data_IF_051770648821
#
_entry.id   IF_051770648821
#
_cell.length_a   1.000
_cell.length_b   1.000
_cell.length_c   1.000
_cell.angle_alpha   90.00
_cell.angle_beta   90.00
_cell.angle_gamma   90.00
#
_symmetry.space_group_name_H-M   'P 1'
#
loop_
_entity.id
_entity.type
_entity.pdbx_description
1 polymer ?
#
# COMPACT_ATOMS: atom_id res chain seq x y z
N UNK A 1 -28.27 46.11 -13.72
CA UNK A 1 -26.99 45.67 -12.90
C UNK A 1 -27.72 44.53 -11.90
N UNK A 2 -28.00 42.84 -12.55
CA UNK A 2 -28.55 42.16 -11.79
C UNK A 2 -27.51 41.30 -10.80
N UNK A 3 -28.16 41.38 -9.43
CA UNK A 3 -27.58 40.69 -8.15
C UNK A 3 -27.13 40.18 -8.48
N UNK A 4 -25.89 39.16 -8.01
CA UNK A 4 -25.66 37.57 -8.51
C UNK A 4 -25.96 37.36 -7.14
N UNK A 5 -26.57 37.56 -6.19
CA UNK A 5 -27.08 36.98 -4.61
C UNK A 5 -28.15 36.80 -4.52
N UNK A 6 -29.16 36.87 -5.75
CA UNK A 6 -30.68 36.57 -5.74
C UNK A 6 -31.27 35.99 -6.31
N UNK A 7 -30.19 35.20 -7.59
CA UNK A 7 -30.21 34.69 -8.55
C UNK A 7 -29.73 32.95 -7.89
N UNK A 8 -28.83 33.33 -6.50
CA UNK A 8 -27.85 31.82 -6.60
C UNK A 8 -29.68 30.92 -6.24
N UNK A 9 -30.15 30.82 -5.48
CA UNK A 9 -31.26 30.02 -4.91
C UNK A 9 -31.92 30.25 -6.48
N UNK A 10 -32.68 30.69 -7.08
CA UNK A 10 -32.90 29.96 -8.10
C UNK A 10 -32.34 29.55 -9.34
N UNK A 11 -31.09 29.74 -9.63
CA UNK A 11 -29.89 28.62 -10.47
C UNK A 11 -29.57 27.38 -9.83
N UNK A 12 -29.68 27.56 -8.31
CA UNK A 12 -29.81 25.57 -7.77
C UNK A 12 -30.96 25.31 -8.11
N UNK A 13 -32.08 26.09 -7.91
CA UNK A 13 -33.45 25.34 -7.85
C UNK A 13 -33.54 24.49 -9.29
N UNK A 14 -33.53 25.45 -10.62
CA UNK A 14 -33.10 24.87 -11.91
C UNK A 14 -32.27 24.17 -12.33
N UNK A 15 -30.89 23.93 -11.64
CA UNK A 15 -30.05 23.21 -11.52
C UNK A 15 -30.11 21.27 -10.82
N UNK A 16 -31.37 21.94 -9.71
CA UNK A 16 -31.92 20.70 -9.04
C UNK A 16 -33.01 19.83 -10.09
N UNK A 17 -34.10 20.88 -10.50
CA UNK A 17 -35.23 20.53 -11.12
C UNK A 17 -34.78 19.27 -12.72
N UNK A 18 -33.50 19.92 -13.26
CA UNK A 18 -33.00 18.50 -14.50
C UNK A 18 -32.36 17.26 -14.11
N UNK A 19 -32.35 16.90 -12.29
CA UNK A 19 -31.77 15.60 -12.08
C UNK A 19 -32.93 14.85 -11.96
N UNK A 20 -32.78 14.35 -12.99
CA UNK A 20 -33.66 13.31 -13.54
C UNK A 20 -33.02 11.84 -12.61
N UNK A 21 -34.18 11.21 -12.13
CA UNK A 21 -34.11 9.92 -11.12
C UNK A 21 -32.76 8.90 -12.30
N UNK A 22 -31.76 8.29 -11.33
CA UNK A 22 -30.76 7.29 -12.10
C UNK A 22 -31.56 6.65 -12.83
N UNK A 23 -31.92 6.25 -13.65
CA UNK A 23 -32.61 5.13 -14.21
C UNK A 23 -31.93 3.80 -13.71
N UNK A 24 -33.10 2.79 -13.80
CA UNK A 24 -33.06 1.36 -12.95
C UNK A 24 -32.09 0.56 -14.04
N UNK A 25 -31.71 1.34 -15.49
CA UNK A 25 -30.58 1.02 -16.49
C UNK A 25 -29.53 1.40 -15.89
N UNK A 26 -29.34 2.63 -15.76
CA UNK A 26 -27.93 3.38 -15.28
C UNK A 26 -27.25 2.60 -13.53
N UNK A 27 -28.40 2.03 -13.14
CA UNK A 27 -28.06 1.64 -11.78
C UNK A 27 -27.70 0.38 -12.02
N UNK A 28 -28.50 -0.48 -12.79
CA UNK A 28 -27.93 -1.85 -13.49
C UNK A 28 -26.95 -2.18 -13.77
N UNK A 29 -26.44 -1.35 -14.82
CA UNK A 29 -25.51 -0.69 -15.64
C UNK A 29 -24.17 -0.74 -14.79
N UNK A 30 -24.42 0.30 -13.57
CA UNK A 30 -23.50 0.49 -12.56
C UNK A 30 -22.97 -0.78 -11.61
N UNK A 31 -24.30 -1.66 -11.34
CA UNK A 31 -24.08 -2.61 -11.00
C UNK A 31 -23.31 -3.81 -11.19
N UNK A 32 -23.43 -3.85 -12.82
CA UNK A 32 -23.09 -4.69 -13.44
C UNK A 32 -21.23 -4.52 -13.95
N UNK A 33 -21.14 -3.07 -13.93
CA UNK A 33 -19.55 -2.61 -13.83
C UNK A 33 -19.14 -3.06 -12.34
N UNK A 34 -19.67 -2.71 -11.14
CA UNK A 34 -19.28 -2.72 -9.74
C UNK A 34 -18.95 -4.21 -9.71
N UNK A 35 -20.09 -5.08 -10.22
CA UNK A 35 -19.89 -7.06 -9.96
C UNK A 35 -18.82 -7.52 -10.89
N UNK A 36 -18.02 -6.74 -12.13
CA UNK A 36 -16.63 -7.20 -12.63
C UNK A 36 -15.65 -6.88 -12.13
N UNK A 37 -15.60 -6.03 -11.50
CA UNK A 37 -14.24 -4.63 -10.15
C UNK A 37 -14.50 -5.99 -9.30
N UNK A 38 -15.58 -6.01 -8.71
CA UNK A 38 -15.42 -6.96 -7.49
C UNK A 38 -14.86 -8.36 -7.92
N UNK A 39 -15.05 -9.05 -8.77
CA UNK A 39 -15.14 -10.20 -8.97
C UNK A 39 -13.49 -10.28 -9.37
N UNK A 40 -12.96 -9.15 -10.46
CA UNK A 40 -11.60 -9.16 -10.35
C UNK A 40 -10.80 -9.21 -8.98
N UNK A 41 -11.26 -8.56 -8.21
CA UNK A 41 -10.93 -8.43 -6.76
C UNK A 41 -10.96 -10.14 -5.63
N UNK A 42 -11.95 -10.31 -6.24
CA UNK A 42 -12.24 -11.49 -5.06
C UNK A 42 -11.75 -12.65 -5.81
N UNK A 43 -11.15 -12.75 -7.64
CA UNK A 43 -10.44 -13.55 -8.12
C UNK A 43 -9.08 -14.27 -7.93
N UNK A 44 -8.96 -13.32 -6.59
CA UNK A 44 -7.41 -13.70 -5.89
C UNK A 44 -7.50 -14.38 -4.59
N UNK A 45 -9.06 -14.30 -4.14
CA UNK A 45 -9.82 -15.03 -2.96
C UNK A 45 -10.58 -15.88 -2.91
N UNK A 46 -10.20 -17.37 -3.21
CA UNK A 46 -11.12 -18.66 -3.10
C UNK A 46 -10.90 -19.19 -3.70
N UNK A 47 -9.75 -20.43 -3.34
CA UNK A 47 -9.96 -22.05 -3.92
C UNK A 47 -9.62 -22.69 -3.03
N UNK A 48 -9.95 -23.80 -1.84
CA UNK A 48 -10.12 -24.32 -1.06
C UNK A 48 -10.85 -24.42 -0.15
N UNK A 49 -11.82 -25.10 0.69
CA UNK A 49 -12.16 -26.33 0.16
C UNK A 49 -12.73 -26.82 1.28
N UNK A 50 -13.48 -27.32 1.54
CA UNK A 50 -14.68 -27.65 2.71
C UNK A 50 -14.15 -29.33 3.34
N UNK A 51 -13.43 -29.42 3.97
CA UNK A 51 -13.87 -30.80 5.17
C UNK A 51 -13.78 -31.04 6.61
N UNK A 52 -14.91 -31.20 7.46
CA UNK A 52 -15.03 -30.93 8.58
C UNK A 52 -14.12 -32.01 9.28
N UNK A 53 -13.81 -32.11 10.34
CA UNK A 53 -13.66 -32.91 11.36
C UNK A 53 -13.93 -33.04 12.61
N UNK A 54 -14.85 -33.12 13.45
CA UNK A 54 -14.97 -33.34 14.86
C UNK A 54 -13.82 -33.96 15.62
N UNK A 55 -13.41 -33.43 16.74
CA UNK A 55 -12.85 -34.12 17.93
C UNK A 55 -13.21 -33.29 18.97
N UNK A 56 -13.89 -33.86 20.09
CA UNK A 56 -14.21 -34.01 21.42
C UNK A 56 -12.80 -34.19 22.34
N UNK A 57 -12.67 -33.51 24.00
CA UNK A 57 -11.72 -34.29 24.91
C UNK A 57 -10.73 -32.67 24.87
N UNK A 58 -9.88 -32.31 26.01
CA UNK A 58 -10.62 -32.78 27.71
C UNK A 58 -9.62 -31.80 28.29
N UNK A 59 -10.31 -31.77 29.54
CA UNK A 59 -10.30 -31.12 30.55
C UNK A 59 -8.79 -31.75 31.35
N UNK A 60 -7.52 -30.95 31.86
CA UNK A 60 -6.40 -31.15 32.36
C UNK A 60 -6.70 -30.26 33.78
N UNK A 61 -7.18 -31.11 35.30
CA UNK A 61 -6.71 -30.29 36.35
C UNK A 61 -5.07 -30.78 36.52
N UNK A 62 -4.22 -30.37 37.10
CA UNK A 62 -3.82 -30.80 38.21
C UNK A 62 -2.24 -30.75 38.26
N UNK A 63 -1.39 -30.52 39.38
CA UNK A 63 -0.13 -30.07 39.10
C UNK A 63 1.07 -29.36 40.12
N UNK A 64 0.62 -29.61 41.32
CA UNK A 64 1.73 -29.34 42.08
C UNK A 64 3.17 -28.78 42.35
N UNK A 65 3.08 -27.67 42.47
CA UNK A 65 4.46 -27.36 43.12
C UNK A 65 4.84 -27.00 43.96
N UNK A 66 5.43 -27.67 45.06
CA UNK A 66 5.90 -28.43 45.96
C UNK A 66 7.40 -28.07 45.57
N UNK A 67 7.71 -27.02 46.12
CA UNK A 67 9.30 -26.67 46.41
C UNK A 67 9.49 -25.83 47.66
N UNK A 68 9.92 -26.73 48.97
CA UNK A 68 10.29 -25.41 50.02
C UNK A 68 11.41 -24.08 49.91
N UNK A 69 11.50 -23.17 50.10
CA UNK A 69 12.66 -22.91 51.02
C UNK A 69 12.04 -22.24 52.48
N UNK A 70 12.27 -22.64 53.81
CA UNK A 70 12.42 -22.38 54.73
C UNK A 70 13.46 -20.79 55.09
N UNK A 71 13.46 -19.78 55.21
CA UNK A 71 14.41 -18.98 55.96
C UNK A 71 13.58 -17.66 56.52
N UNK A 72 13.41 -17.84 57.94
CA UNK A 72 14.37 -16.80 59.42
C UNK A 72 13.20 -15.56 58.83
N UNK A 73 12.47 -15.39 59.63
CA UNK A 73 12.27 -13.58 60.40
C UNK A 73 13.70 -13.44 60.77
N UNK A 74 13.96 -12.09 61.03
CA UNK A 74 14.27 -11.14 61.98
C UNK A 74 14.87 -10.01 61.23
N UNK A 75 15.12 -8.65 61.95
CA UNK A 75 14.83 -7.47 61.14
C UNK A 75 15.66 -6.47 60.76
N UNK A 76 15.00 -5.14 60.24
CA UNK A 76 15.24 -3.91 59.95
C UNK A 76 16.33 -3.63 60.31
N UNK A 77 17.23 -3.18 59.16
CA UNK A 77 18.14 -2.01 58.68
C UNK A 77 18.06 -1.58 57.51
N UNK A 78 17.96 -0.81 56.93
CA UNK A 78 17.89 0.29 55.61
C UNK A 78 18.97 -0.07 55.30
N UNK A 79 18.99 0.22 53.68
CA UNK A 79 19.83 0.50 52.79
C UNK A 79 19.78 1.74 52.38
N UNK A 80 20.72 2.72 52.32
CA UNK A 80 20.72 3.87 52.04
C UNK A 80 20.63 3.76 50.12
N UNK A 81 19.36 4.57 49.33
CA UNK A 81 19.68 3.99 47.78
C UNK A 81 20.46 5.03 47.55
N UNK A 82 21.45 4.73 47.12
CA UNK A 82 22.39 5.61 45.97
C UNK A 82 21.59 5.68 44.85
N UNK A 83 20.96 7.02 44.40
CA UNK A 83 20.51 7.78 43.06
C UNK A 83 21.61 7.17 42.01
N UNK A 84 21.35 6.09 41.43
CA UNK A 84 21.51 5.99 39.84
C UNK A 84 21.24 7.57 38.90
N UNK A 85 22.18 7.23 38.49
CA UNK A 85 21.25 8.72 36.73
C UNK A 85 20.61 8.06 36.40
N UNK A 86 19.11 8.54 36.53
CA UNK A 86 17.94 8.35 35.05
C UNK A 86 18.62 9.23 34.26
N UNK A 87 18.71 8.60 33.16
CA UNK A 87 18.95 8.86 31.57
C UNK A 87 17.38 8.32 30.92
N UNK A 88 17.03 9.47 30.69
CA UNK A 88 15.65 9.43 30.20
C UNK A 88 16.17 9.31 28.81
N UNK A 89 15.43 8.10 28.22
CA UNK A 89 15.32 7.47 27.43
C UNK A 89 14.17 7.95 26.46
N UNK A 90 13.85 8.80 26.43
CA UNK A 90 12.58 9.66 25.61
C UNK A 90 12.61 8.56 24.20
N UNK A 91 12.03 7.46 24.15
CA UNK A 91 11.90 7.14 23.01
C UNK A 91 11.06 7.89 21.69
N UNK A 92 11.77 8.54 20.68
CA UNK A 92 10.86 9.16 19.87
C UNK A 92 9.89 8.64 19.13
N UNK A 93 8.93 8.87 19.52
CA UNK A 93 7.79 8.56 18.68
C UNK A 93 8.04 8.76 17.19
N UNK A 94 7.98 7.48 16.32
CA UNK A 94 7.91 8.40 14.93
C UNK A 94 7.07 8.36 13.88
N UNK A 95 6.72 9.88 14.01
CA UNK A 95 5.85 10.42 12.75
C UNK A 95 5.43 9.41 11.65
N UNK A 96 4.26 9.48 11.08
CA UNK A 96 3.47 8.93 10.40
C UNK A 96 4.42 9.23 8.79
N UNK A 97 4.62 8.50 8.42
CA UNK A 97 5.14 9.18 6.70
C UNK A 97 4.48 9.43 5.98
N UNK A 98 4.34 10.67 5.16
CA UNK A 98 3.70 11.46 4.15
C UNK A 98 3.83 11.39 2.59
N UNK A 99 2.36 11.38 2.19
CA UNK A 99 2.71 11.28 0.80
C UNK A 99 3.95 12.10 0.05
N UNK A 100 3.87 12.92 1.21
CA UNK A 100 5.49 14.26 0.31
C UNK A 100 6.52 13.41 0.60
N UNK A 101 6.21 12.98 1.66
CA UNK A 101 8.02 12.01 2.09
C UNK A 101 8.05 10.83 1.19
N UNK A 102 7.02 10.23 0.38
CA UNK A 102 7.51 9.05 -0.47
C UNK A 102 7.67 9.41 -1.64
N UNK A 103 6.98 11.02 -2.23
CA UNK A 103 7.31 11.41 -3.45
C UNK A 103 8.93 11.83 -3.16
N UNK A 104 9.47 12.27 -1.87
CA UNK A 104 10.87 12.77 -2.03
C UNK A 104 11.98 11.67 -2.45
N UNK A 105 11.26 10.39 -1.39
CA UNK A 105 12.21 9.23 -1.26
C UNK A 105 12.06 8.71 -3.28
N UNK A 106 10.62 8.78 -4.01
CA UNK A 106 10.81 8.24 -5.15
C UNK A 106 11.89 9.24 -5.96
N UNK A 107 11.86 10.40 -5.79
CA UNK A 107 12.85 11.21 -6.62
C UNK A 107 14.48 11.26 -6.11
N UNK A 108 14.65 11.01 -5.21
CA UNK A 108 16.05 10.21 -4.86
C UNK A 108 16.56 9.47 -5.30
N UNK A 109 15.75 8.32 -5.41
CA UNK A 109 15.38 6.74 -6.43
C UNK A 109 15.50 6.94 -8.05
N UNK A 110 15.43 8.23 -8.45
CA UNK A 110 15.40 8.03 -10.15
C UNK A 110 16.86 7.76 -10.09
N UNK A 111 17.17 7.13 -11.90
CA UNK A 111 18.60 6.76 -12.24
C UNK A 111 18.86 8.50 -12.39
N UNK A 112 20.47 8.40 -12.31
CA UNK A 112 20.93 9.56 -12.71
C UNK A 112 20.80 10.26 -13.91
N UNK A 113 20.75 11.62 -13.57
CA UNK A 113 19.95 12.38 -14.93
C UNK A 113 18.46 12.63 -15.53
N UNK A 114 17.68 12.06 -14.46
CA UNK A 114 16.28 12.13 -14.69
C UNK A 114 15.81 12.64 -13.41
N UNK A 115 15.17 14.21 -13.67
CA UNK A 115 14.65 14.95 -13.19
C UNK A 115 12.63 15.36 -13.53
N UNK A 116 12.34 15.19 -12.32
CA UNK A 116 10.79 15.44 -12.94
C UNK A 116 10.48 16.33 -12.70
N UNK A 117 9.70 16.71 -14.56
CA UNK A 117 9.22 17.64 -14.77
C UNK A 117 7.60 18.29 -14.09
N UNK A 118 7.01 17.65 -13.74
CA UNK A 118 6.07 17.86 -12.76
C UNK A 118 5.63 16.56 -11.97
N UNK A 119 5.46 16.70 -10.51
CA UNK A 119 4.90 15.78 -9.72
C UNK A 119 3.46 15.72 -8.76
N UNK A 120 2.96 14.86 -8.78
CA UNK A 120 1.67 14.62 -7.52
C UNK A 120 1.81 13.77 -6.71
N UNK A 121 1.19 14.26 -5.39
CA UNK A 121 0.90 13.10 -4.47
C UNK A 121 -0.41 13.26 -4.08
N UNK A 122 -0.72 12.24 -3.30
CA UNK A 122 -2.44 11.80 -2.70
C UNK A 122 -2.23 10.60 -1.74
N UNK A 123 -3.48 9.91 -1.58
CA UNK A 123 -3.34 9.08 0.12
C UNK A 123 -2.63 9.59 1.07
N UNK A 124 -2.47 8.96 1.88
CA UNK A 124 -2.04 9.62 3.36
C UNK A 124 -3.29 9.66 4.38
N UNK A 125 -3.26 10.25 5.36
CA UNK A 125 -4.21 10.48 6.81
C UNK A 125 -4.35 9.25 7.39
N UNK A 126 -4.44 8.10 7.41
CA UNK A 126 -5.07 6.83 8.37
C UNK A 126 -5.40 5.78 6.88
N UNK A 127 -5.35 6.18 5.82
CA UNK A 127 -5.81 5.33 4.79
C UNK A 127 -4.87 4.52 4.20
N UNK A 128 -3.86 4.06 4.93
CA UNK A 128 -3.38 2.78 5.35
C UNK A 128 -2.44 2.68 3.53
N UNK A 129 -2.54 3.58 2.66
CA UNK A 129 -1.63 4.35 0.98
C UNK A 129 -1.21 5.57 1.28
N UNK A 130 0.34 5.62 0.95
CA UNK A 130 0.58 6.88 0.34
C UNK A 130 1.03 6.60 -1.47
N UNK A 131 0.70 7.75 -2.32
CA UNK A 131 0.34 7.73 -3.83
C UNK A 131 1.40 8.77 -4.30
N UNK A 132 2.38 8.64 -5.41
CA UNK A 132 3.32 9.58 -5.84
C UNK A 132 3.24 9.56 -7.26
N UNK A 133 3.39 10.55 -7.99
CA UNK A 133 3.39 10.00 -9.40
C UNK A 133 4.42 11.30 -9.78
N UNK A 134 5.58 11.13 -10.69
CA UNK A 134 6.20 11.84 -11.52
C UNK A 134 5.94 11.89 -12.89
N UNK A 135 6.33 13.08 -13.45
CA UNK A 135 6.49 12.52 -15.39
C UNK A 135 8.18 13.30 -15.29
N UNK A 136 8.72 12.12 -16.26
CA UNK A 136 9.77 12.01 -16.69
C UNK A 136 9.91 12.32 -18.27
N UNK A 137 11.17 13.14 -18.37
CA UNK A 137 11.42 12.99 -19.96
C UNK A 137 12.76 13.01 -19.64
N UNK A 138 13.81 12.27 -20.75
CA UNK A 138 15.02 12.42 -21.31
C UNK A 138 15.33 13.30 -22.42
N UNK A 139 14.26 13.71 -23.27
CA UNK A 139 14.67 14.35 -24.43
C UNK A 139 13.90 13.61 -25.79
N UNK A 140 13.52 12.25 -25.05
CA UNK A 140 12.80 11.00 -26.19
C UNK A 140 11.54 11.11 -26.29
N UNK A 141 10.90 12.29 -25.51
CA UNK A 141 9.23 12.24 -25.05
C UNK A 141 8.94 11.96 -23.27
N UNK A 142 7.88 12.51 -23.12
CA UNK A 142 7.51 12.06 -21.76
C UNK A 142 6.61 10.85 -21.27
N UNK A 143 7.07 10.65 -19.87
CA UNK A 143 6.93 8.81 -19.16
C UNK A 143 6.82 9.39 -17.92
N UNK A 144 5.16 8.77 -17.98
CA UNK A 144 5.26 8.90 -16.49
C UNK A 144 5.20 7.90 -15.29
N UNK A 145 5.87 8.04 -14.28
CA UNK A 145 5.77 7.20 -13.68
C UNK A 145 4.97 7.16 -12.00
N UNK A 146 4.06 6.01 -11.77
CA UNK A 146 3.50 6.47 -10.53
C UNK A 146 4.19 5.20 -9.81
N UNK A 147 3.81 5.78 -8.44
CA UNK A 147 3.86 4.95 -6.71
C UNK A 147 3.19 4.59 -6.24
N UNK A 148 2.79 3.42 -6.02
CA UNK A 148 1.22 3.25 -4.29
C UNK A 148 2.38 2.83 -3.49
N UNK A 149 2.26 2.97 -2.19
CA UNK A 149 3.00 1.97 -1.24
C UNK A 149 1.60 1.84 -0.10
N UNK A 150 1.59 0.62 0.27
CA UNK A 150 -0.05 0.35 0.52
C UNK A 150 0.49 -0.98 1.84
N UNK A 151 -0.70 -1.10 2.78
CA UNK A 151 -0.68 -1.83 3.76
C UNK A 151 -1.00 -3.51 3.09
N UNK A 152 -0.63 -4.71 2.84
CA UNK A 152 -1.52 -5.55 1.85
C UNK A 152 -1.27 -6.54 2.57
N UNK A 153 -2.25 -7.99 1.95
CA UNK A 153 -2.47 -9.23 2.71
C UNK A 153 -1.03 -10.10 2.61
N UNK A 154 -0.12 -10.52 3.21
CA UNK A 154 0.98 -11.37 2.93
C UNK A 154 0.47 -12.43 1.69
N UNK A 155 1.56 -11.93 0.72
CA UNK A 155 2.05 -12.68 -0.27
C UNK A 155 3.19 -13.44 -0.33
N UNK A 156 3.29 -14.77 -0.30
CA UNK A 156 4.31 -15.78 0.01
C UNK A 156 4.54 -16.80 -1.09
N UNK A 157 3.78 -16.66 -1.87
CA UNK A 157 4.23 -17.55 -3.33
C UNK A 157 3.96 -16.96 -4.41
N UNK A 158 3.70 -17.30 -5.74
CA UNK A 158 3.74 -17.05 -6.79
C UNK A 158 2.17 -17.41 -7.61
N UNK A 159 1.67 -18.21 -7.24
CA UNK A 159 0.42 -19.07 -7.77
C UNK A 159 -0.64 -17.93 -8.31
N UNK A 160 -1.21 -16.46 -7.26
CA UNK A 160 -1.66 -15.70 -7.65
C UNK A 160 -1.57 -14.62 -9.29
N UNK A 161 0.07 -15.09 -9.50
CA UNK A 161 0.41 -14.47 -11.05
C UNK A 161 0.57 -15.21 -12.02
N UNK A 162 0.31 -14.66 -13.20
CA UNK A 162 1.14 -15.19 -14.45
C UNK A 162 2.24 -15.84 -14.60
N UNK A 163 2.44 -17.20 -14.88
CA UNK A 163 3.87 -17.75 -15.20
C UNK A 163 4.59 -17.06 -16.03
N UNK A 164 5.81 -16.92 -14.95
CA UNK A 164 7.38 -16.01 -15.42
C UNK A 164 7.16 -14.32 -14.88
N UNK A 165 6.13 -13.94 -14.51
CA UNK A 165 6.18 -12.74 -14.10
C UNK A 165 6.64 -12.77 -12.98
N UNK A 166 6.48 -13.44 -11.81
CA UNK A 166 6.84 -13.72 -10.61
C UNK A 166 7.92 -14.66 -9.70
N UNK A 167 8.38 -13.74 -8.77
CA UNK A 167 9.83 -14.31 -8.28
C UNK A 167 9.86 -13.85 -7.09
N UNK A 168 10.32 -15.13 -6.18
CA UNK A 168 10.34 -14.80 -4.41
C UNK A 168 11.79 -14.87 -4.55
N UNK A 169 12.31 -13.95 -3.65
CA UNK A 169 13.95 -14.04 -2.94
C UNK A 169 13.84 -14.43 -1.91
N UNK A 170 15.38 -14.72 -1.74
CA UNK A 170 15.55 -15.26 -0.07
C UNK A 170 15.45 -14.37 1.05
N UNK A 171 14.97 -12.96 1.07
CA UNK A 171 14.05 -12.41 2.42
C UNK A 171 13.21 -12.65 2.10
N UNK A 172 12.43 -13.67 1.65
CA UNK A 172 10.75 -13.88 1.61
C UNK A 172 9.83 -12.88 0.85
N UNK A 173 10.17 -11.97 0.23
CA UNK A 173 10.19 -10.73 -0.46
C UNK A 173 9.54 -11.48 -2.00
N UNK A 174 8.33 -10.94 -2.65
CA UNK A 174 7.82 -11.46 -3.96
C UNK A 174 7.77 -10.22 -4.74
N UNK A 175 8.41 -10.53 -6.22
CA UNK A 175 8.43 -9.62 -7.09
C UNK A 175 7.70 -9.71 -8.07
N UNK A 176 6.49 -8.96 -8.61
CA UNK A 176 6.13 -9.25 -9.60
C UNK A 176 6.04 -8.09 -10.66
N UNK A 177 6.56 -8.97 -11.90
CA UNK A 177 7.05 -8.25 -13.11
C UNK A 177 6.35 -8.08 -14.24
N UNK A 178 5.79 -6.90 -14.77
CA UNK A 178 5.19 -6.96 -16.00
C UNK A 178 5.87 -5.79 -17.16
N UNK A 179 6.52 -6.63 -18.01
CA UNK A 179 7.30 -5.62 -18.84
C UNK A 179 6.80 -5.01 -20.37
N UNK A 180 6.87 -3.99 -20.34
CA UNK A 180 6.58 -3.02 -21.55
C UNK A 180 5.47 -4.13 -22.12
N UNK A 181 4.47 -4.41 -21.56
CA UNK A 181 2.75 -4.36 -21.80
C UNK A 181 1.67 -3.68 -22.79
N UNK A 182 0.76 -3.56 -23.36
CA UNK A 182 0.07 -2.59 -23.78
C UNK A 182 -0.99 -2.41 -22.28
N UNK A 183 -1.06 -1.21 -21.94
CA UNK A 183 -2.11 -1.00 -20.75
C UNK A 183 -3.73 -1.31 -20.72
N UNK A 184 -3.97 -2.19 -21.83
CA UNK A 184 -5.12 -2.78 -22.65
C UNK A 184 -4.45 -4.06 -23.15
N UNK A 185 -4.28 -5.29 -22.08
CA UNK A 185 -3.89 -6.43 -22.74
C UNK A 185 -5.85 -7.35 -23.36
N UNK A 186 -6.84 -7.23 -23.19
CA UNK A 186 -7.81 -7.63 -23.08
C UNK A 186 -9.23 -6.89 -24.27
N UNK A 187 -7.96 -6.14 -25.14
CA UNK A 187 -8.85 -5.54 -25.79
C UNK A 187 -8.31 -4.43 -26.66
N UNK A 188 -8.69 -3.21 -27.86
CA UNK A 188 -8.10 -2.55 -28.13
C UNK A 188 -7.21 -1.60 -27.48
N UNK A 189 -6.06 -1.46 -28.19
CA UNK A 189 -5.48 -0.52 -26.47
C UNK A 189 -5.61 1.37 -27.34
N UNK A 190 -6.09 1.91 -27.26
CA UNK A 190 -6.43 3.58 -27.93
C UNK A 190 -4.89 4.32 -27.41
N UNK A 191 -4.79 4.72 -28.06
CA UNK A 191 -3.52 5.94 -27.66
C UNK A 191 -1.95 5.15 -27.70
N UNK A 192 -1.93 3.85 -28.00
CA UNK A 192 -0.68 2.67 -28.11
C UNK A 192 0.10 2.88 -26.97
N UNK A 193 -0.99 2.89 -25.99
CA UNK A 193 -0.10 3.18 -24.26
C UNK A 193 0.84 1.71 -24.15
N UNK A 194 1.64 1.96 -23.29
CA UNK A 194 2.43 0.89 -22.74
C UNK A 194 2.66 0.95 -21.17
N UNK A 195 3.21 -0.10 -20.50
CA UNK A 195 3.19 0.19 -19.12
C UNK A 195 4.64 -0.95 -19.00
N UNK A 196 5.00 -0.54 -18.07
CA UNK A 196 5.86 -1.23 -17.71
C UNK A 196 5.55 -1.44 -15.96
N UNK A 197 5.61 -2.73 -15.36
CA UNK A 197 5.13 -2.94 -13.45
C UNK A 197 6.40 -3.18 -13.12
N UNK A 198 6.13 -2.84 -11.81
CA UNK A 198 6.61 -3.64 -11.04
C UNK A 198 6.33 -3.50 -9.73
N UNK A 199 5.81 -4.39 -9.29
CA UNK A 199 5.30 -5.04 -7.40
C UNK A 199 6.22 -5.65 -6.40
N UNK A 200 6.82 -5.29 -5.29
CA UNK A 200 7.34 -5.87 -4.54
C UNK A 200 6.33 -5.91 -2.89
N UNK A 201 6.20 -6.92 -2.94
CA UNK A 201 5.28 -7.59 -1.72
C UNK A 201 6.61 -7.65 -0.47
N UNK A 202 6.80 -7.39 0.64
CA UNK A 202 7.53 -7.35 1.59
C UNK A 202 7.04 -8.29 2.87
N UNK A 203 7.80 -9.10 3.04
CA UNK A 203 7.31 -10.33 4.58
C UNK A 203 6.89 -9.39 5.53
N UNK A 204 7.08 -8.13 5.82
CA UNK A 204 6.10 -6.93 6.90
C UNK A 204 5.16 -6.78 6.04
N UNK A 205 4.78 -7.31 5.14
CA UNK A 205 2.79 -6.70 5.01
C UNK A 205 3.06 -5.56 4.06
N UNK A 206 4.34 -4.94 4.04
CA UNK A 206 4.20 -3.74 3.10
C UNK A 206 4.38 -3.80 1.04
N UNK A 207 3.52 -3.51 0.77
CA UNK A 207 3.55 -3.29 -1.31
C UNK A 207 3.89 -2.35 -1.47
N UNK A 208 4.27 -2.45 -2.27
CA UNK A 208 4.83 -1.04 -3.26
C UNK A 208 4.41 -1.72 -4.68
N UNK A 209 4.17 -0.69 -5.64
CA UNK A 209 3.85 -0.60 -6.69
C UNK A 209 4.59 0.16 -7.27
N UNK A 210 5.19 0.21 -8.44
CA UNK A 210 5.35 1.08 -10.05
C UNK A 210 5.06 0.77 -10.79
N UNK A 211 4.33 1.69 -11.80
CA UNK A 211 4.11 1.95 -12.92
C UNK A 211 4.83 2.48 -13.91
N UNK A 212 5.90 2.53 -14.63
CA UNK A 212 6.13 3.36 -15.86
C UNK A 212 5.77 3.22 -17.20
N UNK A 213 4.68 4.54 -17.83
CA UNK A 213 3.76 4.67 -19.04
C UNK A 213 5.11 5.46 -20.10
N UNK A 214 4.63 4.55 -21.10
CA UNK A 214 5.33 5.33 -22.60
C UNK A 214 4.65 6.83 -22.68
N UNK A 215 3.53 7.46 -21.90
CA UNK A 215 2.56 8.59 -22.34
C UNK A 215 2.77 9.33 -20.74
N UNK A 216 2.50 10.44 -21.11
CA UNK A 216 2.30 11.83 -20.19
C UNK A 216 1.18 11.26 -19.25
N UNK A 217 0.34 10.40 -19.24
CA UNK A 217 -1.01 9.85 -18.70
C UNK A 217 -1.24 8.64 -19.56
N UNK A 218 -1.84 8.18 -18.29
CA UNK A 218 -2.71 6.52 -18.65
C UNK A 218 -3.66 6.51 -19.80
N UNK A 219 -4.48 7.69 -20.04
CA UNK A 219 -5.22 7.69 -20.94
C UNK A 219 -5.05 8.64 -22.28
N UNK A 220 -4.05 8.75 -22.36
CA UNK A 220 -3.48 9.81 -23.69
C UNK A 220 -2.65 8.68 -24.56
N UNK A 221 -2.76 9.69 -26.16
CA UNK A 221 -1.87 9.18 -27.15
C UNK A 221 0.16 9.20 -26.05
N UNK A 222 0.58 7.93 -26.52
CA UNK A 222 1.87 7.70 -26.46
C UNK A 222 2.82 8.79 -27.05
N UNK A 223 3.95 9.40 -26.27
CA UNK A 223 4.68 9.91 -26.83
C UNK A 223 6.35 9.05 -26.66
N UNK A 224 6.45 7.88 -26.86
CA UNK A 224 7.76 7.16 -26.94
C UNK A 224 7.41 6.09 -27.38
N UNK A 225 8.24 5.07 -27.73
CA UNK A 225 7.97 4.12 -28.05
C UNK A 225 7.66 2.43 -27.11
N UNK A 226 8.62 2.87 -25.77
CA UNK A 226 8.13 1.93 -24.24
C UNK A 226 8.70 3.19 -23.17
N UNK A 227 8.31 2.42 -22.45
CA UNK A 227 8.54 3.55 -20.99
C UNK A 227 9.71 3.48 -20.74
N UNK A 228 10.14 4.69 -20.25
CA UNK A 228 11.64 5.25 -20.01
C UNK A 228 12.06 4.09 -19.14
N UNK A 229 11.57 3.86 -18.67
CA UNK A 229 12.64 3.21 -17.39
C UNK A 229 12.19 1.93 -17.56
N UNK A 230 13.57 0.56 -17.41
CA UNK A 230 13.16 -0.66 -17.50
C UNK A 230 12.87 -1.48 -16.38
N UNK A 231 11.71 -2.46 -16.36
CA UNK A 231 11.70 -3.19 -15.48
C UNK A 231 13.26 -3.26 -13.75
N UNK A 232 14.04 -3.53 -14.64
CA UNK A 232 15.20 -3.50 -14.20
C UNK A 232 15.12 -2.57 -12.92
N UNK A 233 15.41 -1.33 -13.69
CA UNK A 233 15.77 -0.36 -12.83
C UNK A 233 14.42 0.07 -11.95
N UNK A 234 13.22 -0.59 -12.35
CA UNK A 234 11.89 -0.47 -11.40
C UNK A 234 11.76 -1.33 -10.32
N UNK A 235 12.89 -2.35 -10.41
CA UNK A 235 13.27 -3.35 -9.55
C UNK A 235 13.77 -2.54 -8.23
N UNK A 236 15.14 -1.98 -8.94
CA UNK A 236 15.89 -1.42 -8.05
C UNK A 236 15.25 -0.22 -7.38
N UNK A 237 14.86 0.57 -7.96
CA UNK A 237 13.63 1.50 -7.14
C UNK A 237 12.55 0.55 -5.90
N UNK A 238 12.35 -0.26 -6.22
CA UNK A 238 11.06 -0.80 -5.59
C UNK A 238 11.72 -2.08 -4.66
N UNK A 239 12.64 -2.15 -4.45
CA UNK A 239 13.37 -2.86 -3.35
C UNK A 239 14.68 -2.16 -2.81
N UNK A 240 14.64 -0.38 -2.72
CA UNK A 240 15.60 0.86 -2.37
C UNK A 240 14.92 0.04 -0.16
N UNK A 241 16.13 0.43 0.38
CA UNK A 241 15.43 0.36 1.54
C UNK A 241 15.63 1.63 2.02
N UNK A 242 15.64 2.78 1.40
CA UNK A 242 15.03 4.04 1.79
C UNK A 242 13.81 4.43 1.94
N UNK A 243 12.88 3.45 1.26
CA UNK A 243 11.56 3.24 1.69
C UNK A 243 10.96 2.99 3.16
N UNK A 244 10.16 3.78 3.42
CA UNK A 244 9.51 3.80 4.70
C UNK A 244 8.14 3.92 4.61
N UNK A 245 7.42 2.60 5.63
CA UNK A 245 5.75 2.25 5.40
C UNK A 245 5.64 1.48 6.30
N UNK A 246 4.17 1.23 6.70
CA UNK A 246 3.63 2.14 7.39
C UNK A 246 5.00 2.58 8.53
N UNK A 247 4.81 3.94 9.23
CA UNK A 247 6.40 4.12 10.30
C UNK A 247 5.70 3.02 11.60
N UNK A 248 6.91 2.97 12.11
CA UNK A 248 6.23 1.70 13.08
C UNK A 248 5.78 2.47 14.39
N UNK A 249 4.91 2.25 14.85
CA UNK A 249 4.19 3.08 16.41
C UNK A 249 5.62 2.03 17.47
N UNK A 250 5.49 2.86 18.82
CA UNK A 250 6.27 2.58 19.29
C UNK A 250 5.67 1.10 20.13
N UNK A 251 4.20 0.40 20.41
CA UNK A 251 3.50 0.04 21.58
C UNK A 251 2.86 -1.65 20.61
N UNK A 252 2.88 -1.61 19.46
CA UNK A 252 2.33 -2.74 18.57
C UNK A 252 2.71 -4.40 19.68
N UNK A 253 2.92 -4.57 21.15
CA UNK A 253 3.53 -5.79 21.51
C UNK A 253 3.23 -5.62 22.82
N UNK A 254 1.99 -5.76 23.42
CA UNK A 254 1.48 -6.17 24.79
C UNK A 254 0.49 -7.11 25.04
N UNK A 255 1.07 -8.29 25.37
CA UNK A 255 0.17 -9.15 26.10
C UNK A 255 -0.21 -8.61 26.87
N UNK A 256 -1.73 -8.33 27.06
CA UNK A 256 -2.56 -7.77 27.90
C UNK A 256 -2.15 -8.94 29.55
N UNK A 257 -1.67 -7.77 30.74
CA UNK A 257 -1.88 -8.60 31.95
C UNK A 257 -3.24 -9.17 31.88
N UNK A 258 -3.48 -10.35 32.10
CA UNK A 258 -4.70 -11.31 32.81
C UNK A 258 -4.70 -10.53 34.38
N UNK A 259 -6.10 -9.68 34.72
CA UNK A 259 -6.65 -9.65 36.00
C UNK A 259 -8.02 -9.43 35.48
#
# INVERSE_FOLDING_TARGET
MTNLHDSLPDLMRQATEDLQPATPELVARGIRRGKVLRRRRTALAGLSGATAVLATVGVIIGGSQVLRTDAQVEPATTPTVTTAPTVPTHRAVSRPVTPAETLATLTRLLPNGLTPTNSTTSGGYGLGTNEASVLLDDGAGASLLTLSITTADAVTDCNPFPPGTCTIHADGSVHVVYDNQPLYTDGPNPGGVRETIVELFRPNGTQISLTNYNAPKEKSEHTRPSPLLTAAQLAQIARSTQWVFPPRQADDFQPGPGS
#
